data_IF_599484343133
#
_entry.id   IF_599484343133
#
_cell.length_a   1.000
_cell.length_b   1.000
_cell.length_c   1.000
_cell.angle_alpha   90.00
_cell.angle_beta   90.00
_cell.angle_gamma   90.00
#
_symmetry.space_group_name_H-M   'P 1'
#
loop_
_entity.id
_entity.type
_entity.pdbx_description
1 polymer ?
#
# COMPACT_ATOMS: atom_id res chain seq x y z
N UNK A 1 -5.21 11.53 14.64
CA UNK A 1 -5.09 12.02 13.02
C UNK A 1 -3.33 12.07 12.66
N UNK A 2 -2.85 10.82 12.81
CA UNK A 2 -1.71 10.26 12.51
C UNK A 2 -2.11 9.45 11.08
N UNK A 3 -0.99 9.50 10.35
CA UNK A 3 -1.15 8.81 8.35
C UNK A 3 0.21 8.57 8.44
N UNK A 4 0.40 7.18 8.33
CA UNK A 4 1.86 6.85 8.40
C UNK A 4 1.87 5.96 6.93
N UNK A 5 3.89 6.31 6.26
CA UNK A 5 3.64 5.59 5.28
C UNK A 5 5.10 5.07 5.51
N UNK A 6 5.09 3.79 4.85
CA UNK A 6 6.16 3.34 4.80
C UNK A 6 6.32 2.57 3.45
N UNK A 7 7.86 2.40 3.07
CA UNK A 7 8.13 2.11 1.88
C UNK A 7 9.20 0.56 1.92
N UNK A 8 8.64 -0.85 1.12
CA UNK A 8 9.32 -1.30 1.07
C UNK A 8 9.86 -2.34 0.06
N UNK A 9 10.74 -3.22 -0.21
CA UNK A 9 11.06 -4.07 -1.53
C UNK A 9 9.92 -4.61 -1.98
N UNK A 10 9.27 -4.73 -3.12
CA UNK A 10 8.25 -5.69 -2.93
C UNK A 10 8.51 -6.95 -4.06
N UNK A 11 9.63 -6.59 -5.52
CA UNK A 11 9.94 -7.53 -6.45
C UNK A 11 10.99 -7.04 -7.15
N UNK A 12 11.20 -7.75 -8.56
CA UNK A 12 11.62 -7.37 -9.51
C UNK A 12 10.79 -7.66 -10.79
N UNK A 13 10.73 -6.72 -11.98
CA UNK A 13 10.14 -7.21 -13.30
C UNK A 13 10.02 -8.27 -13.94
N UNK A 14 10.28 -8.63 -15.08
CA UNK A 14 10.90 -9.58 -15.68
C UNK A 14 12.23 -8.65 -16.71
N UNK A 15 11.74 -7.15 -16.82
CA UNK A 15 12.70 -6.42 -17.42
C UNK A 15 14.40 -6.24 -16.49
N UNK A 16 14.09 -6.73 -14.88
CA UNK A 16 14.83 -6.88 -14.27
C UNK A 16 14.88 -5.36 -13.18
N UNK A 17 13.70 -4.74 -13.37
CA UNK A 17 13.42 -3.19 -12.50
C UNK A 17 13.12 -3.92 -11.19
N UNK A 18 13.74 -3.26 -10.07
CA UNK A 18 13.19 -3.07 -8.65
C UNK A 18 12.04 -2.50 -8.49
N UNK A 19 10.99 -2.96 -7.88
CA UNK A 19 9.43 -2.33 -7.78
C UNK A 19 9.71 -1.86 -6.24
N UNK A 20 8.99 -1.17 -5.92
CA UNK A 20 8.80 -1.10 -4.00
C UNK A 20 7.52 -1.16 -4.09
N UNK A 21 6.65 -1.33 -2.79
CA UNK A 21 5.18 -1.41 -2.51
C UNK A 21 5.34 -0.38 -0.90
N UNK A 22 4.57 0.72 -1.17
CA UNK A 22 4.01 1.57 -0.28
C UNK A 22 3.03 1.45 0.08
N UNK A 23 3.17 1.53 1.76
CA UNK A 23 1.51 0.87 2.93
C UNK A 23 1.28 2.26 3.93
N UNK A 24 0.28 2.93 2.99
CA UNK A 24 -0.26 3.96 3.76
C UNK A 24 -1.28 3.60 4.45
N UNK A 25 -1.17 3.75 5.60
CA UNK A 25 -2.65 3.72 6.78
C UNK A 25 -2.87 5.36 7.39
N UNK A 26 -4.16 5.09 8.05
CA UNK A 26 -4.38 6.20 8.80
C UNK A 26 -4.99 5.72 10.12
N UNK A 27 -5.52 6.17 11.11
CA UNK A 27 -6.03 5.99 12.72
C UNK A 27 -7.63 5.53 12.04
N UNK A 28 -8.26 5.67 11.03
CA UNK A 28 -9.40 4.92 11.14
C UNK A 28 -9.77 3.76 10.02
N UNK A 29 -8.58 3.00 10.42
CA UNK A 29 -8.22 1.55 9.75
C UNK A 29 -8.31 1.47 8.29
N UNK A 30 -8.00 2.23 7.91
CA UNK A 30 -8.03 2.44 6.34
C UNK A 30 -6.22 2.20 6.01
N UNK A 31 -6.13 0.95 5.05
CA UNK A 31 -4.87 0.50 4.57
C UNK A 31 -4.60 0.48 3.52
N UNK A 32 -3.69 1.07 2.73
CA UNK A 32 -3.76 0.98 0.63
C UNK A 32 -2.45 0.08 0.63
N UNK A 33 -1.88 -0.40 -0.08
CA UNK A 33 -0.25 -0.76 -0.97
C UNK A 33 -0.65 -0.74 -2.07
N UNK A 34 0.49 0.56 -2.50
CA UNK A 34 0.54 0.62 -3.93
C UNK A 34 1.80 0.57 -4.34
N UNK A 35 2.15 -0.17 -5.66
CA UNK A 35 3.12 -0.56 -6.43
C UNK A 35 3.68 0.94 -6.82
N UNK A 36 4.61 1.22 -6.93
CA UNK A 36 6.13 2.06 -7.38
C UNK A 36 5.57 2.14 -8.85
N UNK A 37 5.47 0.95 -9.78
CA UNK A 37 4.79 0.72 -11.21
C UNK A 37 3.64 1.57 -10.98
N UNK A 38 3.55 2.29 -11.80
CA UNK A 38 2.42 2.98 -12.44
C UNK A 38 0.98 2.80 -11.58
N UNK A 39 1.50 3.18 -10.12
CA UNK A 39 0.66 3.70 -8.97
C UNK A 39 0.03 2.98 -8.75
N UNK A 40 -0.38 1.12 -8.83
CA UNK A 40 -1.02 0.18 -8.74
C UNK A 40 -1.70 0.36 -7.68
N UNK A 41 -3.18 0.32 -7.02
CA UNK A 41 -3.30 -0.12 -6.04
C UNK A 41 -3.44 -1.98 -6.21
N UNK A 42 -2.41 -2.30 -5.06
CA UNK A 42 -2.37 -3.77 -5.31
C UNK A 42 -3.64 -4.14 -3.91
N UNK A 43 -3.46 -3.66 -2.74
CA UNK A 43 -4.66 -3.94 -2.41
C UNK A 43 -5.01 -2.47 -1.19
N UNK A 44 -6.37 -2.65 -1.30
CA UNK A 44 -7.09 -1.60 -0.35
C UNK A 44 -8.06 -2.25 0.64
N UNK A 45 -7.60 -2.02 2.08
CA UNK A 45 -8.56 -2.63 3.18
C UNK A 45 -8.99 -1.18 3.87
N UNK A 46 -10.83 -1.74 4.04
CA UNK A 46 -11.24 -0.23 4.64
C UNK A 46 -11.94 -1.24 6.08
N UNK A 47 -12.33 -0.74 7.24
CA UNK A 47 -13.49 -0.99 7.67
C UNK A 47 -14.80 -0.94 7.43
N UNK A 48 -15.79 -2.02 7.35
CA UNK A 48 -17.06 -2.37 7.06
C UNK A 48 -17.95 -1.37 8.04
N UNK A 49 -19.05 -1.72 7.85
CA UNK A 49 -20.16 -0.77 9.45
C UNK A 49 -19.73 -0.79 10.44
N UNK A 50 -19.42 -1.84 11.17
CA UNK A 50 -19.17 -2.48 12.39
C UNK A 50 -17.80 -1.86 12.90
N UNK A 51 -16.80 -1.63 11.74
CA UNK A 51 -15.25 -1.58 11.87
C UNK A 51 -14.25 -2.40 12.08
N UNK A 52 -14.69 -3.60 11.72
CA UNK A 52 -14.06 -4.97 10.57
C UNK A 52 -13.23 -4.59 9.37
#
# INVERSE_FOLDING_TARGET
>A
MMSTVTRDPFGTTARGQEVAVFTLSNDNGAVVRLLEIGAIVAELTVPDRHGE
#
